data_IF_368323697632
#
_entry.id   IF_368323697632
#
_cell.length_a   1.000
_cell.length_b   1.000
_cell.length_c   1.000
_cell.angle_alpha   90.00
_cell.angle_beta   90.00
_cell.angle_gamma   90.00
#
_symmetry.space_group_name_H-M   'P 1'
#
loop_
_entity.id
_entity.type
_entity.pdbx_description
1 polymer ?
#
# COMPACT_ATOMS: atom_id res chain seq x y z
N UNK A 1 -6.02 18.62 15.56
CA UNK A 1 -5.55 16.95 15.95
C UNK A 1 -4.80 15.78 15.40
N UNK A 2 -6.02 15.69 14.51
CA UNK A 2 -6.08 14.49 13.95
C UNK A 2 -4.73 14.54 12.62
N UNK A 3 -4.20 15.92 11.77
CA UNK A 3 -3.20 15.85 11.23
C UNK A 3 -2.23 15.91 11.81
N UNK A 4 -1.75 16.53 12.97
CA UNK A 4 -0.73 16.34 14.09
C UNK A 4 0.03 14.91 14.24
N UNK A 5 -1.14 14.09 14.18
CA UNK A 5 -1.32 12.50 14.72
C UNK A 5 -0.75 12.18 12.84
N UNK A 6 -1.21 12.55 12.04
CA UNK A 6 -0.71 12.08 10.89
C UNK A 6 0.09 12.53 10.14
N UNK A 7 0.67 13.50 10.65
CA UNK A 7 2.05 13.85 10.00
C UNK A 7 3.17 13.08 11.07
N UNK A 8 3.17 12.90 12.51
CA UNK A 8 4.04 11.87 13.21
C UNK A 8 4.19 11.00 12.60
N UNK A 9 3.13 10.29 12.76
CA UNK A 9 2.91 8.70 12.06
C UNK A 9 3.45 8.11 10.50
N UNK A 10 3.26 9.64 9.77
CA UNK A 10 4.13 9.37 8.42
C UNK A 10 5.59 9.64 8.52
N UNK A 11 6.18 10.85 9.72
CA UNK A 11 7.07 11.16 9.67
C UNK A 11 8.16 9.75 10.30
N UNK A 12 7.27 8.61 11.40
CA UNK A 12 8.08 7.33 12.08
C UNK A 12 8.64 6.77 11.09
N UNK A 13 7.43 6.28 10.53
CA UNK A 13 7.41 5.74 8.90
C UNK A 13 8.53 5.72 7.97
N UNK A 14 8.44 6.91 8.04
CA UNK A 14 9.59 7.38 6.78
C UNK A 14 10.92 7.56 7.43
N UNK A 15 11.00 7.71 8.29
CA UNK A 15 12.29 7.70 9.46
C UNK A 15 12.73 6.12 8.96
N UNK A 16 11.46 5.23 9.90
CA UNK A 16 11.79 3.78 9.85
C UNK A 16 12.35 3.20 8.16
N UNK A 17 11.47 3.65 7.32
CA UNK A 17 12.03 3.19 5.62
C UNK A 17 13.33 3.97 5.37
N UNK A 18 13.82 4.77 5.75
CA UNK A 18 15.21 5.03 5.78
C UNK A 18 16.34 4.79 6.32
N UNK A 19 16.44 4.13 7.68
CA UNK A 19 16.85 3.13 8.39
C UNK A 19 16.96 2.05 7.84
N UNK A 20 15.75 1.33 7.31
CA UNK A 20 15.96 -0.29 6.77
C UNK A 20 16.46 -0.52 5.60
N UNK A 21 17.10 0.63 4.93
CA UNK A 21 17.37 0.71 3.47
C UNK A 21 15.86 0.42 2.46
N UNK A 22 14.64 0.91 2.85
CA UNK A 22 14.03 0.00 2.10
C UNK A 22 13.44 1.55 0.64
N UNK A 23 14.18 2.10 0.92
CA UNK A 23 14.36 3.72 0.15
C UNK A 23 14.89 3.16 -1.31
N UNK A 24 15.89 2.24 -1.27
CA UNK A 24 16.64 1.62 -2.66
C UNK A 24 15.66 0.23 -3.10
N UNK A 25 15.73 0.80 -4.14
CA UNK A 25 14.90 -0.71 -4.82
C UNK A 25 15.75 -1.69 -4.94
N UNK A 26 17.16 -1.86 -5.19
CA UNK A 26 18.15 -2.79 -5.01
C UNK A 26 17.30 -3.80 -4.20
N UNK A 27 17.03 -3.26 -2.79
CA UNK A 27 16.75 -4.48 -1.50
C UNK A 27 15.57 -5.03 -2.11
N UNK A 28 14.64 -4.71 -2.58
CA UNK A 28 13.34 -5.44 -3.56
C UNK A 28 13.61 -6.28 -4.84
N UNK A 29 14.86 -6.23 -5.26
CA UNK A 29 15.33 -6.71 -6.54
C UNK A 29 16.34 -7.86 -6.11
N UNK A 30 17.11 -7.95 -4.94
CA UNK A 30 17.93 -8.39 -4.59
C UNK A 30 17.31 -9.44 -3.78
N UNK A 31 15.62 -9.37 -3.18
CA UNK A 31 15.22 -10.24 -2.59
C UNK A 31 14.13 -10.94 -3.50
N UNK A 32 13.91 -10.85 -4.94
CA UNK A 32 13.43 -11.31 -5.80
C UNK A 32 14.10 -12.69 -6.54
N UNK A 33 15.58 -11.77 -6.70
CA UNK A 33 16.60 -12.88 -7.08
C UNK A 33 17.17 -14.13 -5.96
N UNK A 34 16.32 -14.82 -6.48
CA UNK A 34 15.99 -15.98 -5.51
C UNK A 34 17.17 -16.99 -6.26
N UNK A 35 17.57 -16.77 -7.74
CA UNK A 35 18.47 -17.84 -9.00
C UNK A 35 20.12 -17.07 -8.34
N UNK A 36 19.81 -16.21 -7.86
CA UNK A 36 21.71 -15.20 -7.71
C UNK A 36 21.76 -15.09 -6.20
N UNK A 37 22.23 -13.84 -6.01
CA UNK A 37 22.80 -13.15 -4.53
C UNK A 37 21.40 -12.48 -3.37
N UNK A 38 20.70 -13.82 -3.13
CA UNK A 38 19.37 -13.82 -2.39
C UNK A 38 19.90 -12.57 -1.06
N UNK A 39 19.02 -11.71 -0.94
CA UNK A 39 19.13 -11.03 0.19
C UNK A 39 17.47 -10.98 1.22
N UNK A 40 17.86 -11.48 2.16
CA UNK A 40 16.37 -11.85 2.84
C UNK A 40 16.58 -10.64 3.43
N UNK A 41 17.25 -9.65 3.80
CA UNK A 41 16.52 -8.25 4.20
C UNK A 41 15.30 -7.60 4.71
N UNK A 42 14.81 -8.03 2.92
CA UNK A 42 13.15 -7.29 3.00
C UNK A 42 12.11 -8.14 3.91
N UNK A 43 12.89 -9.83 3.90
CA UNK A 43 11.34 -11.14 4.93
C UNK A 43 11.86 -10.06 6.03
N UNK A 44 12.79 -9.76 6.72
CA UNK A 44 13.08 -9.52 7.88
C UNK A 44 12.15 -8.36 8.42
N UNK A 45 12.21 -7.12 7.46
CA UNK A 45 11.55 -5.82 7.85
C UNK A 45 9.95 -6.64 7.36
N UNK A 46 9.48 -7.33 6.58
CA UNK A 46 8.38 -7.33 6.67
C UNK A 46 7.93 -8.46 7.65
N UNK A 47 8.72 -9.48 8.00
CA UNK A 47 7.92 -10.28 8.85
C UNK A 47 7.85 -9.45 10.60
N UNK A 48 8.73 -8.15 10.78
CA UNK A 48 8.80 -7.12 11.73
C UNK A 48 7.41 -6.37 11.55
N UNK A 49 7.21 -5.98 10.56
CA UNK A 49 6.27 -5.25 9.91
C UNK A 49 4.90 -6.00 10.40
N UNK A 50 4.64 -7.28 10.09
CA UNK A 50 3.39 -7.71 10.13
C UNK A 50 3.04 -8.34 11.81
N UNK A 51 4.19 -8.89 12.53
CA UNK A 51 4.04 -8.94 14.08
C UNK A 51 3.84 -7.56 14.74
N UNK A 52 4.38 -6.26 14.13
CA UNK A 52 3.94 -5.06 15.31
C UNK A 52 2.54 -4.52 14.56
N UNK A 53 2.01 -4.60 13.02
CA UNK A 53 0.99 -4.60 12.70
C UNK A 53 -0.44 -5.41 13.06
N UNK A 54 0.05 -6.49 13.83
CA UNK A 54 -0.52 -7.90 14.07
C UNK A 54 -1.19 -7.31 15.71
N UNK A 55 0.00 -6.84 16.55
CA UNK A 55 -0.46 -6.29 17.65
C UNK A 55 -1.24 -5.14 17.77
N UNK A 56 -0.79 -4.09 16.49
CA UNK A 56 -1.74 -2.95 16.33
C UNK A 56 -3.03 -3.38 16.01
N UNK A 57 -3.31 -4.01 15.23
CA UNK A 57 -4.85 -4.76 15.19
C UNK A 57 -5.76 -5.36 16.22
N UNK A 58 -5.12 -6.10 16.71
CA UNK A 58 -5.39 -6.64 17.86
C UNK A 58 -6.06 -5.86 18.79
N UNK A 59 -5.10 -4.76 19.17
CA UNK A 59 -5.50 -3.46 20.25
C UNK A 59 -6.42 -2.63 19.88
N UNK A 60 -6.57 -2.41 18.12
CA UNK A 60 -7.64 -1.62 17.65
C UNK A 60 -8.83 -2.31 17.59
N UNK A 61 -9.25 -3.55 17.28
CA UNK A 61 -10.34 -4.86 17.24
C UNK A 61 -10.78 -4.56 18.87
N UNK A 62 -10.44 -4.13 20.27
CA UNK A 62 -10.75 -4.23 21.39
C UNK A 62 -11.45 -2.82 21.60
N UNK A 63 -11.22 -1.72 20.75
CA UNK A 63 -11.51 -0.66 20.98
C UNK A 63 -12.87 -0.01 19.67
N UNK A 64 -13.76 0.46 20.39
CA UNK A 64 -15.10 1.21 19.52
C UNK A 64 -14.34 2.72 18.96
N UNK A 65 -13.83 3.39 19.30
CA UNK A 65 -13.24 4.47 19.47
C UNK A 65 -11.46 4.61 18.81
N UNK A 66 -10.87 5.13 18.31
CA UNK A 66 -10.03 5.80 17.61
C UNK A 66 -9.05 6.73 18.91
N UNK A 67 -7.82 6.48 19.03
CA UNK A 67 -7.14 7.40 20.04
C UNK A 67 -7.58 8.92 20.07
N UNK A 68 -7.52 9.61 18.75
CA UNK A 68 -7.71 10.82 18.62
C UNK A 68 -9.42 11.08 19.01
N UNK A 69 -10.14 10.32 19.11
CA UNK A 69 -11.86 10.66 18.95
C UNK A 69 -12.40 10.50 17.75
N UNK A 70 -12.54 9.49 17.62
CA UNK A 70 -13.30 9.11 15.80
C UNK A 70 -13.32 7.73 16.07
N UNK A 71 -14.97 7.52 15.18
CA UNK A 71 -15.67 6.14 15.26
C UNK A 71 -14.46 5.15 14.46
N UNK A 72 -14.31 4.51 14.95
CA UNK A 72 -13.32 3.45 14.28
C UNK A 72 -14.18 2.10 13.42
N UNK A 73 -13.94 2.43 12.32
CA UNK A 73 -14.80 1.78 11.05
C UNK A 73 -14.02 0.92 10.29
N UNK A 74 -13.80 -0.52 11.23
CA UNK A 74 -12.79 -1.87 10.41
C UNK A 74 -13.45 -2.66 9.64
N UNK A 75 -13.14 -2.60 8.29
CA UNK A 75 -14.11 -2.85 6.94
C UNK A 75 -13.67 -4.60 7.27
N UNK A 76 -15.36 -5.19 7.03
CA UNK A 76 -15.52 -6.46 7.11
C UNK A 76 -15.48 -7.39 6.27
N UNK A 77 -15.67 -6.14 5.03
CA UNK A 77 -15.74 -7.23 3.37
C UNK A 77 -14.92 -8.12 3.76
N UNK A 78 -15.40 -9.68 2.83
CA UNK A 78 -14.71 -11.00 3.18
C UNK A 78 -14.53 -10.89 1.27
N UNK A 79 -15.38 -10.48 0.45
CA UNK A 79 -15.63 -10.85 -0.93
C UNK A 79 -14.19 -10.65 -1.74
N UNK A 80 -14.22 -11.91 -2.06
CA UNK A 80 -12.64 -11.62 -3.37
C UNK A 80 -13.34 -11.67 -4.69
N UNK A 81 -13.20 -10.87 -5.01
CA UNK A 81 -13.94 -10.37 -6.62
C UNK A 81 -12.91 -10.25 -7.43
N UNK A 82 -13.46 -10.50 -8.60
CA UNK A 82 -12.47 -10.80 -9.90
C UNK A 82 -11.70 -9.49 -10.40
N UNK A 83 -12.31 -8.56 -9.58
CA UNK A 83 -11.57 -6.71 -10.11
C UNK A 83 -10.40 -7.09 -9.02
N UNK A 84 -10.57 -7.12 -7.84
CA UNK A 84 -9.35 -7.66 -6.78
C UNK A 84 -8.30 -8.53 -6.96
N UNK A 85 -8.71 -9.77 -7.67
CA UNK A 85 -7.87 -10.52 -7.99
C UNK A 85 -6.81 -10.26 -9.10
N UNK A 86 -7.39 -9.67 -10.06
CA UNK A 86 -6.92 -8.69 -11.80
C UNK A 86 -5.94 -7.82 -11.12
N UNK A 87 -6.51 -7.02 -10.00
CA UNK A 87 -5.70 -5.57 -9.93
C UNK A 87 -4.18 -5.88 -8.93
N UNK A 88 -4.66 -7.10 -7.77
CA UNK A 88 -3.28 -7.74 -6.88
C UNK A 88 -2.59 -8.14 -8.38
N UNK A 89 -2.66 -9.00 -9.64
CA UNK A 89 -2.17 -9.51 -10.06
C UNK A 89 -1.18 -8.37 -11.31
N UNK A 90 -1.70 -7.18 -11.63
CA UNK A 90 -1.52 -6.43 -12.04
C UNK A 90 0.21 -5.48 -11.60
N UNK A 91 -1.39 -5.32 -10.25
CA UNK A 91 -0.21 -4.54 -9.26
C UNK A 91 1.28 -5.45 -9.02
N UNK A 92 1.45 -6.82 -8.77
CA UNK A 92 2.35 -7.58 -8.57
C UNK A 92 3.38 -7.68 -9.46
N UNK A 93 3.05 -7.58 -10.79
CA UNK A 93 3.56 -7.71 -11.99
C UNK A 93 4.54 -6.25 -11.96
N UNK A 94 3.64 -5.25 -11.78
CA UNK A 94 4.38 -3.63 -11.81
C UNK A 94 5.55 -3.97 -10.59
N UNK A 95 4.97 -4.35 -9.90
CA UNK A 95 5.72 -3.89 -8.52
C UNK A 95 7.40 -5.17 -8.56
N UNK A 96 7.10 -6.09 -9.11
CA UNK A 96 8.02 -7.06 -9.89
C UNK A 96 9.08 -6.26 -10.74
N UNK A 97 8.62 -5.97 -11.78
CA UNK A 97 9.86 -5.00 -12.56
C UNK A 97 10.04 -3.84 -11.68
N UNK A 98 9.43 -3.29 -11.31
CA UNK A 98 9.81 -1.66 -11.09
C UNK A 98 10.75 -1.52 -9.73
N UNK A 99 10.61 -2.54 -8.81
CA UNK A 99 11.87 -2.88 -7.48
C UNK A 99 11.42 -2.03 -6.60
N UNK A 100 10.33 -0.97 -6.18
CA UNK A 100 9.80 -0.44 -5.81
C UNK A 100 8.44 -0.78 -5.21
N UNK A 101 8.55 -0.27 -4.05
CA UNK A 101 7.00 -0.39 -3.33
C UNK A 101 6.89 1.21 -3.46
N UNK A 102 4.99 1.72 -3.20
CA UNK A 102 4.63 2.39 -3.19
C UNK A 102 5.15 3.77 -1.82
N UNK A 103 5.09 3.33 -0.73
CA UNK A 103 5.46 3.88 0.64
C UNK A 103 7.43 4.05 0.55
N UNK A 104 8.02 3.19 0.40
CA UNK A 104 9.21 3.68 -0.28
C UNK A 104 9.77 4.73 -1.46
N UNK A 105 8.87 4.61 -2.17
CA UNK A 105 8.40 5.67 -3.74
C UNK A 105 8.27 7.08 -2.89
N UNK A 106 7.48 7.20 -2.49
CA UNK A 106 6.78 8.78 -1.85
C UNK A 106 8.47 9.22 -0.98
N UNK A 107 8.71 8.53 -0.22
CA UNK A 107 9.75 9.10 0.64
C UNK A 107 11.07 9.23 -0.53
N UNK A 108 11.27 7.92 -1.23
CA UNK A 108 12.94 8.18 -2.08
C UNK A 108 12.77 9.74 -3.19
N UNK A 109 11.38 9.72 -3.25
CA UNK A 109 10.62 11.00 -3.72
C UNK A 109 11.15 12.48 -3.41
N UNK A 110 10.71 12.35 -2.13
CA UNK A 110 11.20 13.66 -1.44
C UNK A 110 12.66 13.67 -1.29
N UNK A 111 13.29 12.85 -1.36
CA UNK A 111 15.00 12.82 -1.13
C UNK A 111 15.55 13.34 -2.20
N UNK A 112 14.57 13.38 -3.56
CA UNK A 112 15.17 13.63 -4.68
C UNK A 112 15.46 12.48 -5.75
N UNK A 113 15.21 11.44 -5.94
CA UNK A 113 15.70 10.20 -6.31
C UNK A 113 14.96 10.12 -7.80
N UNK A 114 15.97 10.58 -8.96
CA UNK A 114 15.04 10.74 -10.37
C UNK A 114 14.42 9.61 -10.38
N UNK A 115 14.80 7.90 -9.67
CA UNK A 115 14.30 6.64 -10.32
C UNK A 115 12.96 6.73 -9.83
N UNK A 116 12.73 7.61 -8.48
CA UNK A 116 11.27 7.42 -7.71
C UNK A 116 10.36 8.63 -7.82
N UNK A 117 10.70 9.57 -8.62
CA UNK A 117 9.79 10.48 -9.72
C UNK A 117 9.38 9.97 -10.95
N UNK A 118 10.23 8.99 -11.64
CA UNK A 118 9.51 8.42 -12.95
C UNK A 118 8.14 7.74 -12.47
N UNK A 119 8.81 6.83 -11.35
CA UNK A 119 8.07 5.96 -10.49
C UNK A 119 6.59 6.29 -9.51
N UNK A 120 6.62 7.75 -9.18
CA UNK A 120 5.61 8.21 -8.35
C UNK A 120 4.54 8.53 -9.28
N UNK A 121 5.29 9.34 -10.79
CA UNK A 121 4.31 10.23 -11.70
C UNK A 121 3.65 8.40 -12.41
N UNK A 122 4.10 7.90 -12.78
CA UNK A 122 3.46 6.16 -13.37
C UNK A 122 2.73 6.24 -12.55
N UNK A 123 2.84 5.85 -11.10
CA UNK A 123 1.81 5.35 -10.31
C UNK A 123 0.29 6.13 -10.12
N UNK A 124 0.80 7.87 -10.10
CA UNK A 124 -0.47 8.77 -10.64
C UNK A 124 -1.14 8.60 -11.55
N UNK A 125 -0.53 8.71 -12.79
CA UNK A 125 -1.19 7.85 -14.11
C UNK A 125 -1.78 6.74 -14.37
N UNK A 126 -1.37 5.59 -13.64
CA UNK A 126 -1.89 4.56 -13.27
C UNK A 126 -3.38 4.51 -12.49
N UNK A 127 -3.42 5.11 -11.08
CA UNK A 127 -4.67 5.58 -10.79
C UNK A 127 -5.30 6.04 -11.17
N UNK A 128 -5.26 7.40 -11.99
CA UNK A 128 -5.97 8.31 -13.01
C UNK A 128 -6.49 7.52 -14.30
N UNK A 129 -5.54 6.54 -14.63
CA UNK A 129 -6.11 5.39 -15.87
C UNK A 129 -7.48 4.56 -14.86
N UNK A 130 -7.27 4.53 -14.34
CA UNK A 130 -8.09 3.06 -13.13
C UNK A 130 -9.27 4.18 -13.21
N UNK A 131 -9.14 5.36 -12.57
CA UNK A 131 -10.54 5.83 -11.94
C UNK A 131 -11.03 6.48 -13.74
N UNK A 132 -10.43 6.63 -14.82
CA UNK A 132 -11.00 6.92 -16.46
C UNK A 132 -11.71 6.10 -16.34
N UNK A 133 -11.07 4.62 -16.51
CA UNK A 133 -11.93 3.78 -16.68
C UNK A 133 -12.97 2.91 -16.17
N UNK A 134 -12.71 3.18 -14.88
CA UNK A 134 -14.24 3.18 -14.03
C UNK A 134 -15.16 4.29 -14.09
N UNK A 135 -15.11 5.50 -14.18
CA UNK A 135 -16.22 6.19 -14.59
C UNK A 135 -16.93 5.80 -16.18
N UNK A 136 -15.93 5.28 -17.12
CA UNK A 136 -16.58 4.97 -18.38
C UNK A 136 -17.20 3.72 -18.01
N UNK A 137 -16.82 2.33 -17.92
CA UNK A 137 -16.94 1.44 -18.00
C UNK A 137 -17.68 0.59 -16.56
N UNK A 138 -17.51 1.26 -15.61
CA UNK A 138 -18.27 1.17 -14.50
C UNK A 138 -19.82 1.27 -13.60
N UNK A 139 -20.45 2.11 -14.87
CA UNK A 139 -21.77 2.67 -14.97
C UNK A 139 -23.12 0.99 -14.97
N UNK A 140 -22.46 0.34 -15.20
CA UNK A 140 -23.21 -0.41 -15.14
C UNK A 140 -23.46 -1.32 -13.84
N UNK A 141 -22.58 -1.80 -12.81
CA UNK A 141 -22.81 -2.56 -12.12
C UNK A 141 -23.59 -1.87 -10.68
N UNK A 142 -23.53 -0.90 -10.73
CA UNK A 142 -24.28 -0.07 -9.40
C UNK A 142 -25.91 -0.16 -9.90
N UNK A 143 -26.68 -0.47 -10.32
CA UNK A 143 -28.33 -0.78 -10.96
C UNK A 143 -28.61 -2.19 -10.14
N UNK A 144 -27.41 -2.94 -10.21
CA UNK A 144 -28.12 -4.32 -9.70
C UNK A 144 -27.77 -4.60 -8.28
N UNK A 145 -27.09 -3.70 -7.65
CA UNK A 145 -27.44 -3.73 -6.16
C UNK A 145 -28.83 -2.87 -5.25
N UNK A 146 -29.73 -2.56 -6.27
CA UNK A 146 -30.48 -1.00 -6.02
C UNK A 146 -31.88 -2.21 -5.78
N UNK A 147 -31.88 -3.26 -6.75
CA UNK A 147 -33.40 -4.47 -6.86
C UNK A 147 -33.64 -4.95 -6.28
N UNK A 148 -32.36 -5.56 -4.94
CA UNK A 148 -32.69 -7.16 -3.88
C UNK A 148 -32.84 -6.62 -2.69
N UNK A 149 -33.15 -5.16 -2.37
CA UNK A 149 -33.14 -4.82 -1.19
C UNK A 149 -35.19 -4.07 -1.00
N UNK A 150 -35.85 -4.63 -1.48
CA UNK A 150 -37.18 -4.29 -1.55
C UNK A 150 -38.42 -5.86 -1.29
#
# INVERSE_FOLDING_TARGET
MHSLGAFVSGLIFGIGLIVSGMTDPSKVIGFLDLAGRWDPSLAFVMVGAIIVGLIGYAVARKRTTAFLGGALHIPTARQIDRRLVLGSLVFGIGWGLAGFCPGPAVVAFGAGQDKAVVFVIAMLGGMALYELAEARFGGDTGNARGEKSS
#
